data_IF_199629133437
#
_entry.id   IF_199629133437
#
_cell.length_a   1.000
_cell.length_b   1.000
_cell.length_c   1.000
_cell.angle_alpha   90.00
_cell.angle_beta   90.00
_cell.angle_gamma   90.00
#
_symmetry.space_group_name_H-M   'P 1'
#
loop_
_entity.id
_entity.type
_entity.pdbx_description
1 polymer ?
#
# COMPACT_ATOMS: atom_id res chain seq x y z
N UNK A 1 25.12 45.78 -20.00
CA UNK A 1 26.49 44.97 -20.83
C UNK A 1 25.75 43.22 -21.32
N UNK A 2 25.69 43.26 -22.70
CA UNK A 2 25.03 42.14 -23.06
C UNK A 2 26.29 41.82 -23.60
N UNK A 3 26.47 40.12 -23.52
CA UNK A 3 27.15 39.11 -24.21
C UNK A 3 26.41 38.15 -25.51
N UNK A 4 26.45 38.26 -26.70
CA UNK A 4 26.45 37.31 -27.50
C UNK A 4 27.56 36.46 -27.58
N UNK A 5 27.24 35.49 -27.91
CA UNK A 5 28.23 34.63 -28.99
C UNK A 5 27.62 33.76 -30.35
N UNK A 6 28.25 34.16 -31.28
CA UNK A 6 27.83 33.61 -32.78
C UNK A 6 28.40 32.49 -32.84
N UNK A 7 27.88 31.26 -33.67
CA UNK A 7 28.01 30.82 -35.07
C UNK A 7 29.25 29.98 -34.94
N UNK A 8 28.89 28.22 -35.31
CA UNK A 8 29.76 27.57 -36.19
C UNK A 8 29.04 26.50 -36.18
N UNK A 9 28.61 26.41 -37.53
CA UNK A 9 28.21 25.58 -37.99
C UNK A 9 29.03 24.51 -38.94
N UNK A 10 29.10 22.99 -38.45
CA UNK A 10 29.57 21.82 -38.62
C UNK A 10 29.28 20.74 -39.43
N UNK A 11 28.85 20.97 -40.99
CA UNK A 11 28.37 19.48 -41.30
C UNK A 11 29.20 18.45 -41.31
N UNK A 12 28.61 17.41 -40.82
CA UNK A 12 29.59 16.38 -41.46
C UNK A 12 28.37 15.18 -41.26
N UNK A 13 28.30 14.98 -42.66
CA UNK A 13 27.46 13.56 -43.28
C UNK A 13 28.16 12.62 -43.16
N UNK A 14 27.91 11.45 -42.83
CA UNK A 14 28.64 10.43 -42.60
C UNK A 14 27.25 9.27 -43.01
N UNK A 15 27.84 8.54 -43.70
CA UNK A 15 26.94 7.87 -44.23
C UNK A 15 26.59 6.62 -43.65
N UNK A 16 25.52 5.79 -43.39
CA UNK A 16 24.63 5.10 -43.43
C UNK A 16 25.61 3.44 -43.20
N UNK A 17 25.71 3.13 -41.82
CA UNK A 17 25.12 1.77 -41.49
C UNK A 17 23.98 1.11 -40.86
N UNK A 18 23.16 0.56 -41.67
CA UNK A 18 22.38 -0.07 -41.21
C UNK A 18 22.84 -1.51 -40.24
N UNK A 19 22.90 -1.13 -39.36
CA UNK A 19 23.17 -2.84 -38.33
C UNK A 19 21.56 -2.83 -37.69
N UNK A 20 21.31 -3.87 -38.33
CA UNK A 20 20.22 -4.03 -37.68
C UNK A 20 20.02 -4.32 -36.51
N UNK A 21 18.58 -2.93 -35.64
CA UNK A 21 18.20 -3.39 -34.71
C UNK A 21 17.23 -5.44 -34.21
N UNK A 22 18.51 -5.85 -34.53
CA UNK A 22 17.47 -6.93 -33.51
C UNK A 22 17.55 -6.95 -32.49
N UNK A 23 15.82 -5.93 -32.26
CA UNK A 23 15.24 -5.98 -30.97
C UNK A 23 15.10 -7.18 -30.59
N UNK A 24 15.86 -7.52 -29.52
CA UNK A 24 15.63 -8.97 -28.79
C UNK A 24 14.69 -8.37 -27.91
N UNK A 25 13.41 -9.15 -28.64
CA UNK A 25 12.27 -9.07 -27.56
C UNK A 25 12.86 -10.02 -26.79
N UNK A 26 13.00 -8.97 -25.53
CA UNK A 26 13.39 -9.96 -23.93
C UNK A 26 11.72 -10.16 -23.75
N UNK A 27 11.01 -11.04 -23.92
CA UNK A 27 9.70 -11.63 -23.49
C UNK A 27 10.38 -12.10 -22.20
N UNK A 28 10.11 -11.13 -21.12
CA UNK A 28 9.95 -11.01 -19.89
C UNK A 28 8.81 -12.50 -19.50
N UNK A 29 9.23 -13.51 -19.05
CA UNK A 29 7.73 -14.46 -18.67
C UNK A 29 7.38 -13.46 -17.55
N UNK A 30 5.47 -12.83 -17.90
CA UNK A 30 5.03 -12.43 -17.24
C UNK A 30 4.83 -13.54 -15.61
N UNK A 31 5.32 -13.04 -15.02
CA UNK A 31 5.29 -13.62 -13.39
C UNK A 31 3.72 -13.47 -13.30
N UNK A 32 3.23 -14.97 -13.48
CA UNK A 32 1.57 -14.64 -12.76
C UNK A 32 1.87 -14.30 -11.48
N UNK A 33 0.39 -13.41 -11.63
CA UNK A 33 0.26 -12.08 -10.82
C UNK A 33 -0.37 -12.99 -9.26
N UNK A 34 0.35 -13.28 -8.12
CA UNK A 34 -0.09 -13.77 -7.05
C UNK A 34 -1.99 -13.40 -6.37
N UNK A 35 -2.97 -14.44 -6.81
CA UNK A 35 -4.20 -14.25 -6.53
C UNK A 35 -4.41 -14.28 -5.07
N UNK A 36 -5.53 -12.99 -4.82
CA UNK A 36 -5.56 -12.96 -3.56
C UNK A 36 -6.66 -14.36 -2.78
N UNK A 37 -6.24 -14.60 -1.81
CA UNK A 37 -6.79 -15.96 -0.67
C UNK A 37 -8.42 -15.58 -0.98
N UNK A 38 -9.35 -16.61 -0.89
CA UNK A 38 -10.76 -16.38 -0.68
C UNK A 38 -11.37 -15.34 0.33
N UNK A 39 -10.99 -15.56 0.90
CA UNK A 39 -11.05 -14.84 2.67
C UNK A 39 -10.71 -13.27 2.07
N UNK A 40 -9.31 -12.53 1.55
CA UNK A 40 -9.64 -11.37 0.91
C UNK A 40 -10.39 -11.18 0.17
N UNK A 41 -11.00 -11.86 -0.96
CA UNK A 41 -12.02 -11.68 -2.27
C UNK A 41 -13.23 -11.53 -1.62
N UNK A 42 -13.56 -12.34 -0.61
CA UNK A 42 -14.69 -12.55 -0.08
C UNK A 42 -15.08 -11.32 1.12
N UNK A 43 -14.23 -11.00 1.50
CA UNK A 43 -14.25 -9.57 2.28
C UNK A 43 -14.13 -8.78 1.47
N UNK A 44 -13.22 -8.26 0.61
CA UNK A 44 -13.73 -6.82 -0.82
C UNK A 44 -14.65 -7.08 -0.86
N UNK A 45 -15.43 -8.04 -1.51
CA UNK A 45 -16.87 -8.63 -2.29
C UNK A 45 -17.90 -7.48 -1.41
N UNK A 46 -17.38 -8.27 0.29
CA UNK A 46 -18.78 -7.69 1.35
C UNK A 46 -18.42 -6.10 1.29
N UNK A 47 -17.37 -5.66 1.68
CA UNK A 47 -16.86 -4.18 1.49
C UNK A 47 -16.12 -3.27 0.50
N UNK A 48 -16.70 -3.41 -0.61
CA UNK A 48 -15.78 -3.21 -1.55
C UNK A 48 -15.59 -1.97 -1.35
N UNK A 49 -16.28 -0.66 -0.45
CA UNK A 49 -15.63 0.68 -0.56
C UNK A 49 -14.53 0.96 -0.05
N UNK A 50 -15.15 0.19 1.09
CA UNK A 50 -13.59 0.08 1.99
C UNK A 50 -12.63 -0.83 1.25
N UNK A 51 -12.19 -1.82 1.21
CA UNK A 51 -12.14 -2.75 0.42
C UNK A 51 -10.82 -1.45 -0.57
N UNK A 52 -11.36 -1.07 -1.65
CA UNK A 52 -11.16 0.13 -2.59
C UNK A 52 -9.89 1.23 -1.95
N UNK A 53 -10.54 1.74 -0.44
CA UNK A 53 -10.36 2.93 0.21
C UNK A 53 -8.37 2.12 0.50
N UNK A 54 -9.12 1.12 1.37
CA UNK A 54 -7.75 0.31 1.83
C UNK A 54 -6.57 0.57 0.74
N UNK A 55 -7.19 -0.56 -0.54
CA UNK A 55 -6.12 -0.83 -1.85
C UNK A 55 -5.40 0.61 -1.89
N UNK A 56 -5.97 1.94 -1.90
CA UNK A 56 -5.44 3.24 -2.63
C UNK A 56 -4.80 3.63 -1.42
N UNK A 57 -4.81 3.65 -0.30
CA UNK A 57 -4.03 3.67 1.20
C UNK A 57 -2.93 2.66 0.94
N UNK A 58 -2.73 1.81 0.93
CA UNK A 58 -1.80 0.62 0.65
C UNK A 58 -0.55 1.28 -0.82
N UNK A 59 -1.18 1.46 -1.56
CA UNK A 59 -1.00 2.26 -2.97
C UNK A 59 -0.05 3.25 -2.21
N UNK A 60 -0.82 4.00 -1.98
CA UNK A 60 -0.12 5.69 -1.37
C UNK A 60 0.91 5.61 -0.51
N UNK A 61 0.90 4.26 0.27
CA UNK A 61 1.86 4.26 1.62
C UNK A 61 2.82 3.20 1.34
N UNK A 62 2.79 2.36 0.44
CA UNK A 62 3.94 0.98 -0.03
C UNK A 62 4.08 0.37 1.08
N UNK A 63 5.95 0.50 1.54
CA UNK A 63 6.31 -0.36 2.01
C UNK A 63 5.84 0.05 3.60
N UNK A 64 5.37 1.03 4.09
CA UNK A 64 4.99 1.51 5.57
C UNK A 64 3.41 1.06 5.64
N UNK A 65 2.64 1.20 4.67
CA UNK A 65 1.64 0.34 4.86
C UNK A 65 2.22 -1.45 4.73
N UNK A 66 2.81 -1.92 3.86
CA UNK A 66 3.04 -3.38 4.55
C UNK A 66 3.84 -3.63 5.83
N UNK A 67 4.66 -2.71 6.26
CA UNK A 67 4.70 -2.90 8.35
C UNK A 67 3.67 -2.74 8.97
N UNK A 68 2.65 -1.73 8.40
CA UNK A 68 1.48 -1.52 9.49
C UNK A 68 0.99 -2.50 9.41
N UNK A 69 0.50 -3.43 8.24
CA UNK A 69 -0.32 -4.96 7.97
C UNK A 69 0.40 -6.01 8.95
N UNK A 70 2.05 -6.25 8.66
CA UNK A 70 2.36 -7.17 9.16
C UNK A 70 2.69 -6.66 10.16
N UNK A 71 2.79 -5.51 10.83
CA UNK A 71 2.69 -5.55 12.45
C UNK A 71 0.88 -5.98 12.82
N UNK A 72 -0.25 -5.58 12.47
CA UNK A 72 -1.52 -5.94 12.64
C UNK A 72 -1.52 -7.49 12.48
N UNK A 73 -0.93 -8.05 11.35
CA UNK A 73 -1.13 -9.70 11.53
C UNK A 73 -0.57 -10.64 12.56
N UNK A 74 0.88 -9.65 13.38
CA UNK A 74 1.46 -10.40 14.57
C UNK A 74 1.24 -9.90 15.55
N UNK A 75 0.22 -8.55 15.69
CA UNK A 75 -0.26 -8.70 16.89
C UNK A 75 -1.80 -8.44 16.81
N UNK A 76 -2.43 -9.48 16.28
CA UNK A 76 -4.32 -9.17 16.42
C UNK A 76 -5.00 -8.58 16.96
N UNK A 77 -5.06 -9.43 18.51
CA UNK A 77 -5.28 -8.83 19.69
C UNK A 77 -5.63 -7.38 20.10
N UNK A 78 -3.58 -6.89 20.05
CA UNK A 78 -3.21 -5.53 20.03
C UNK A 78 -3.86 -4.66 19.23
N UNK A 79 -4.23 -4.87 17.75
CA UNK A 79 -4.46 -4.52 16.46
C UNK A 79 -5.88 -4.12 16.86
N UNK A 80 -7.08 -4.92 17.42
CA UNK A 80 -8.25 -5.04 17.51
C UNK A 80 -8.34 -3.47 19.37
N UNK A 81 -7.66 -4.03 19.46
CA UNK A 81 -8.20 -3.20 21.16
C UNK A 81 -7.45 -1.64 20.46
N UNK A 82 -6.46 -1.30 19.68
CA UNK A 82 -6.27 -0.41 18.86
C UNK A 82 -7.06 0.34 18.33
N UNK A 83 -8.57 -0.40 17.62
CA UNK A 83 -9.34 -0.05 16.54
C UNK A 83 -10.61 0.05 17.84
N UNK A 84 -10.76 -0.53 18.51
CA UNK A 84 -11.68 -0.36 19.51
C UNK A 84 -11.47 1.01 20.14
N UNK A 85 -10.46 1.54 20.92
CA UNK A 85 -9.83 2.84 21.34
C UNK A 85 -9.96 3.54 20.54
N UNK A 86 -9.44 3.28 18.84
CA UNK A 86 -10.05 4.67 17.84
C UNK A 86 -11.58 4.84 17.89
N UNK A 87 -12.25 3.89 17.80
CA UNK A 87 -13.87 4.30 17.29
C UNK A 87 -14.28 5.60 18.47
N UNK A 88 -13.93 5.20 19.89
CA UNK A 88 -14.15 5.94 21.08
C UNK A 88 -13.53 7.09 21.20
N UNK A 89 -12.09 7.25 20.21
CA UNK A 89 -11.24 8.61 19.62
C UNK A 89 -11.28 9.22 18.98
N UNK A 90 -12.53 9.75 17.75
CA UNK A 90 -12.43 10.35 16.27
C UNK A 90 -11.48 10.83 16.06
N UNK A 91 -10.61 11.99 16.63
CA UNK A 91 -10.05 13.32 16.37
C UNK A 91 -8.48 13.09 17.14
N UNK A 92 -8.46 11.56 17.59
CA UNK A 92 -7.38 11.28 18.26
C UNK A 92 -5.98 10.42 16.80
N UNK A 93 -4.70 11.32 17.62
CA UNK A 93 -3.74 10.45 16.78
C UNK A 93 -2.82 9.21 17.61
N UNK A 94 -2.36 8.20 17.13
CA UNK A 94 -2.26 7.27 17.47
C UNK A 94 -0.56 7.73 18.91
N UNK A 95 -0.38 8.64 18.88
CA UNK A 95 0.37 8.93 19.42
C UNK A 95 -0.30 9.50 20.94
N UNK A 96 -1.33 10.07 21.25
CA UNK A 96 -2.63 10.31 22.06
C UNK A 96 -2.87 8.43 22.60
N UNK A 97 -2.83 7.88 21.73
CA UNK A 97 -3.30 5.91 22.40
C UNK A 97 -1.61 5.48 22.66
N UNK A 98 -0.83 5.83 22.55
CA UNK A 98 0.55 5.62 23.32
C UNK A 98 0.75 6.45 24.61
N UNK A 99 -0.45 7.56 24.89
CA UNK A 99 -0.05 7.55 26.16
C UNK A 99 -0.78 7.18 27.10
N UNK A 100 -2.06 6.24 26.92
CA UNK A 100 -2.53 5.58 28.09
C UNK A 100 -1.60 4.33 27.23
N UNK A 101 -0.81 3.71 26.55
CA UNK A 101 -0.27 2.12 26.17
C UNK A 101 0.89 2.41 26.34
N UNK A 102 1.54 2.74 27.30
CA UNK A 102 3.01 3.03 27.29
C UNK A 102 3.86 2.12 27.27
N UNK A 103 3.65 1.05 28.03
CA UNK A 103 3.75 -0.63 27.44
C UNK A 103 4.20 -1.58 26.50
N UNK A 104 3.22 -0.36 25.22
CA UNK A 104 3.15 -1.26 24.13
C UNK A 104 4.64 -1.07 23.24
N UNK A 105 5.68 -1.92 23.68
CA UNK A 105 6.78 -1.64 22.77
C UNK A 105 6.53 -1.70 21.05
N UNK A 106 5.98 -3.26 20.96
CA UNK A 106 6.18 -3.22 19.84
C UNK A 106 5.40 -1.78 18.20
N UNK A 107 4.36 -1.85 19.30
CA UNK A 107 3.58 -0.62 18.50
C UNK A 107 4.41 0.86 18.47
N UNK A 108 4.78 1.16 19.65
CA UNK A 108 5.88 2.19 19.67
C UNK A 108 6.89 2.55 18.55
N UNK A 109 7.66 0.68 18.49
CA UNK A 109 8.57 0.76 17.42
C UNK A 109 8.19 0.65 16.04
N UNK A 110 6.75 0.87 15.82
CA UNK A 110 6.68 0.87 14.19
C UNK A 110 5.66 2.60 14.53
N UNK A 111 5.46 2.94 15.04
CA UNK A 111 5.37 4.61 15.17
C UNK A 111 6.18 5.14 15.22
N UNK A 112 7.35 5.28 15.62
CA UNK A 112 8.87 5.57 15.39
C UNK A 112 9.86 5.66 13.91
N UNK A 113 8.75 4.58 13.35
CA UNK A 113 9.34 4.56 11.46
C UNK A 113 8.17 5.15 10.99
N UNK A 114 6.73 4.59 11.32
CA UNK A 114 5.87 4.51 10.32
C UNK A 114 4.44 5.35 10.69
N UNK A 115 4.96 6.35 11.44
CA UNK A 115 3.61 7.26 12.04
C UNK A 115 2.40 7.88 10.87
N UNK A 116 3.11 7.88 9.97
CA UNK A 116 1.87 8.44 9.03
C UNK A 116 1.33 7.62 8.14
N UNK A 117 2.04 6.39 8.26
CA UNK A 117 0.66 5.20 7.44
C UNK A 117 0.04 4.69 8.46
N UNK A 118 0.63 4.49 10.14
CA UNK A 118 -0.39 4.04 11.25
C UNK A 118 -1.56 5.14 11.51
N UNK A 119 -1.22 6.52 10.85
CA UNK A 119 -2.68 7.24 11.19
C UNK A 119 -3.23 7.36 9.88
N UNK A 120 -2.66 6.89 9.02
CA UNK A 120 -3.17 6.89 7.08
C UNK A 120 -5.14 5.34 7.69
N UNK A 121 -4.03 4.50 8.38
CA UNK A 121 -4.99 3.07 8.89
C UNK A 121 -6.05 3.41 9.61
N UNK A 122 -5.47 4.22 11.15
CA UNK A 122 -6.14 4.69 11.64
C UNK A 122 -7.85 5.56 11.61
N UNK A 123 -7.21 6.17 10.12
CA UNK A 123 -8.29 7.01 9.74
C UNK A 123 -9.26 6.00 8.70
N UNK A 124 -8.79 5.43 7.80
CA UNK A 124 -9.43 4.26 7.30
C UNK A 124 -10.11 3.73 8.44
N UNK A 125 -9.98 3.01 9.13
CA UNK A 125 -10.86 2.21 10.36
C UNK A 125 -12.02 3.09 10.72
N UNK A 126 -11.37 4.50 10.98
CA UNK A 126 -12.66 5.16 11.75
C UNK A 126 -13.62 5.34 10.83
N UNK A 127 -13.14 5.28 9.66
CA UNK A 127 -14.27 5.95 8.51
C UNK A 127 -15.02 4.32 7.83
N UNK A 128 -14.46 3.20 8.04
CA UNK A 128 -14.76 1.89 7.58
C UNK A 128 -15.00 0.74 9.06
N UNK A 129 -15.51 0.87 10.38
CA UNK A 129 -15.30 0.04 11.62
C UNK A 129 -15.18 -1.30 11.70
N UNK A 130 -16.94 -1.50 10.67
CA UNK A 130 -17.21 -3.08 10.58
C UNK A 130 -16.51 -3.46 9.59
N UNK A 131 -16.06 -3.43 8.79
CA UNK A 131 -15.25 -3.55 7.37
C UNK A 131 -13.98 -3.32 8.30
N UNK A 132 -13.24 -3.13 9.30
CA UNK A 132 -11.93 -2.90 9.39
C UNK A 132 -12.00 -3.77 10.63
N UNK A 133 -12.82 -4.17 11.60
CA UNK A 133 -12.77 -5.40 12.56
C UNK A 133 -12.90 -6.88 11.91
N UNK A 134 -14.00 -6.83 10.70
CA UNK A 134 -14.12 -8.07 10.29
C UNK A 134 -12.77 -8.62 9.77
N UNK A 135 -11.80 -7.58 8.78
CA UNK A 135 -10.85 -7.57 8.12
C UNK A 135 -9.57 -8.03 9.24
N UNK A 136 -9.45 -7.60 10.45
CA UNK A 136 -8.95 -8.16 11.55
C UNK A 136 -9.00 -9.63 11.96
N UNK A 137 -10.01 -9.98 11.77
CA UNK A 137 -10.06 -11.68 12.00
C UNK A 137 -9.84 -12.75 11.23
N UNK A 138 -8.61 -12.00 10.31
CA UNK A 138 -8.12 -12.73 9.80
C UNK A 138 -6.71 -12.58 9.33
N UNK A 139 -6.11 -12.85 10.10
CA UNK A 139 -4.45 -12.38 9.82
C UNK A 139 -3.80 -12.68 8.89
N UNK A 140 -4.23 -13.89 8.13
CA UNK A 140 -3.09 -14.64 6.85
C UNK A 140 -4.15 -13.34 5.82
N UNK A 141 -5.05 -12.76 5.86
CA UNK A 141 -5.58 -11.78 4.42
C UNK A 141 -4.86 -10.68 4.71
N UNK A 142 -4.96 -10.30 6.14
CA UNK A 142 -3.51 -9.19 7.01
C UNK A 142 -2.97 -8.93 6.14
N UNK A 143 -2.20 -10.01 6.69
CA UNK A 143 -0.35 -10.62 5.82
C UNK A 143 -0.29 -10.20 4.54
N UNK A 144 -1.52 -11.24 3.85
CA UNK A 144 -1.53 -10.82 2.33
C UNK A 144 -1.46 -10.04 1.54
N UNK A 145 -2.10 -8.97 2.82
CA UNK A 145 -2.42 -7.83 2.00
C UNK A 145 -1.45 -6.77 1.84
N UNK A 146 -0.52 -6.74 3.30
CA UNK A 146 0.52 -6.10 3.17
C UNK A 146 2.00 -6.75 2.20
N UNK A 147 1.71 -7.79 1.73
CA UNK A 147 3.06 -8.51 0.96
C UNK A 147 3.02 -8.01 -0.77
N UNK A 148 1.23 -7.47 -0.68
CA UNK A 148 0.93 -7.62 -2.07
C UNK A 148 0.18 -6.44 -2.32
N UNK A 149 1.09 -5.17 -2.21
CA UNK A 149 0.08 -3.52 -1.88
C UNK A 149 0.42 -3.07 -3.65
N UNK A 150 0.55 -4.12 -4.37
CA UNK A 150 0.03 -3.26 -5.56
C UNK A 150 -2.03 -3.58 -6.14
N UNK A 151 -2.70 -2.65 -6.33
CA UNK A 151 -4.08 -2.84 -6.27
C UNK A 151 -4.16 -3.63 -7.51
N UNK A 152 -3.83 -3.87 -8.65
CA UNK A 152 -4.12 -4.65 -9.77
C UNK A 152 -4.01 -6.22 -9.05
N UNK A 153 -3.70 -6.87 -7.75
CA UNK A 153 -3.85 -8.08 -7.23
C UNK A 153 -5.28 -8.04 -5.93
N UNK A 154 -5.93 -6.63 -6.22
CA UNK A 154 -7.39 -6.87 -5.42
C UNK A 154 -8.33 -6.11 -6.28
N UNK A 155 -8.39 -6.74 -7.37
CA UNK A 155 -9.34 -6.59 -8.58
C UNK A 155 -10.35 -7.28 -8.00
N UNK A 156 -11.40 -6.60 -7.44
CA UNK A 156 -12.44 -7.13 -6.71
C UNK A 156 -13.61 -6.82 -7.95
N UNK A 157 -13.43 -6.21 -9.35
CA UNK A 157 -14.34 -6.32 -10.19
C UNK A 157 -14.65 -7.61 -10.61
N UNK A 158 -16.05 -8.01 -10.41
CA UNK A 158 -16.75 -9.35 -11.23
C UNK A 158 -16.69 -9.42 -12.18
N UNK A 159 -16.38 -10.09 -13.17
CA UNK A 159 -16.36 -9.75 -14.69
C UNK A 159 -17.89 -9.79 -14.67
N UNK A 160 -17.88 -8.32 -15.47
CA UNK A 160 -19.35 -8.29 -15.94
C UNK A 160 -20.26 -9.60 -16.81
N UNK A 161 -21.12 -10.17 -16.11
CA UNK A 161 -21.42 -11.49 -17.05
C UNK A 161 -22.86 -10.76 -18.20
#
# INVERSE_FOLDING_TARGET
MTSRFSSAIALAACLLAVAGCASSAYDHPSTPVPQAPVSVRDWGGRYSTAARALAAWVKDNDEDASQVLRWTSRHPEDARELLDWAEGHPTADADEFLKSHSGWKPFRNLMDNHESAVDGFLKWSRKYPEAARDFLTDSEAVLWTGDHPVAAYWSFERPRS
#
